data_IF_771069763587
#
_entry.id   IF_771069763587
#
_cell.length_a   1.000
_cell.length_b   1.000
_cell.length_c   1.000
_cell.angle_alpha   90.00
_cell.angle_beta   90.00
_cell.angle_gamma   90.00
#
_symmetry.space_group_name_H-M   'P 1'
#
loop_
_entity.id
_entity.type
_entity.pdbx_description
1 polymer ?
#
# COMPACT_ATOMS: atom_id res chain seq x y z
N UNK A 1 9.38 5.36 6.76
CA UNK A 1 8.34 6.69 7.07
C UNK A 1 8.23 7.43 5.86
N UNK A 2 6.95 7.76 5.90
CA UNK A 2 6.87 8.72 4.47
C UNK A 2 6.83 10.05 5.07
N UNK A 3 7.15 11.19 4.35
CA UNK A 3 6.75 12.35 4.57
C UNK A 3 5.92 13.30 3.70
N UNK A 4 4.70 13.56 4.31
CA UNK A 4 3.60 13.80 3.26
C UNK A 4 3.83 15.87 3.45
N UNK A 5 3.80 16.88 2.52
CA UNK A 5 3.86 17.83 2.67
C UNK A 5 4.86 18.84 4.19
N UNK A 6 5.43 17.58 4.34
CA UNK A 6 5.95 18.32 5.73
C UNK A 6 5.80 17.43 6.94
N UNK A 7 4.80 16.62 6.52
CA UNK A 7 4.16 15.82 7.65
C UNK A 7 4.84 14.19 7.80
N UNK A 8 4.91 14.13 8.97
CA UNK A 8 5.89 12.46 8.89
C UNK A 8 4.72 11.46 9.52
N UNK A 9 4.85 10.59 8.49
CA UNK A 9 3.85 9.29 8.61
C UNK A 9 4.73 8.90 9.79
N UNK A 10 4.03 7.50 10.01
CA UNK A 10 4.44 6.24 11.40
C UNK A 10 5.34 5.67 10.73
N UNK A 11 6.31 5.26 11.58
CA UNK A 11 8.06 4.80 11.51
C UNK A 11 7.68 3.28 11.06
N UNK A 12 8.11 2.93 10.13
CA UNK A 12 8.07 1.42 9.53
C UNK A 12 9.64 1.36 9.36
N UNK A 13 9.66 0.04 9.18
CA UNK A 13 11.05 -1.34 9.23
C UNK A 13 11.62 -0.75 7.99
N UNK A 14 10.40 -0.92 6.89
CA UNK A 14 10.62 -0.22 5.16
C UNK A 14 9.60 0.04 4.95
N UNK A 15 9.95 0.64 3.84
CA UNK A 15 9.04 1.34 2.99
C UNK A 15 9.31 1.14 1.39
N UNK A 16 8.51 1.12 0.27
CA UNK A 16 8.55 0.59 -0.90
C UNK A 16 7.91 0.62 -1.60
N UNK A 17 7.54 0.80 -3.25
CA UNK A 17 6.27 0.96 -4.09
C UNK A 17 5.35 1.96 -3.84
N UNK A 18 5.86 2.71 -4.10
CA UNK A 18 4.66 4.44 -4.30
C UNK A 18 3.92 4.33 -5.44
N UNK A 19 2.89 4.40 -5.46
CA UNK A 19 1.48 4.49 -6.28
C UNK A 19 0.78 5.39 -6.13
N UNK A 20 1.09 6.58 -7.32
CA UNK A 20 -0.43 7.60 -7.24
C UNK A 20 -1.74 7.02 -7.79
N UNK A 21 -3.07 7.71 -7.43
CA UNK A 21 -3.74 7.74 -8.19
C UNK A 21 -4.05 8.63 -8.83
N UNK A 22 -4.37 8.77 -10.44
CA UNK A 22 -4.61 9.45 -11.39
C UNK A 22 -4.43 10.56 -11.70
N UNK A 23 -5.48 11.24 -10.48
CA UNK A 23 -5.60 13.01 -10.13
C UNK A 23 -4.35 13.59 -8.83
N UNK A 24 -3.46 12.35 -8.68
CA UNK A 24 -2.87 12.59 -7.98
C UNK A 24 -3.22 13.19 -6.16
N UNK A 25 -4.22 12.95 -6.24
CA UNK A 25 -4.91 13.24 -4.76
C UNK A 25 -4.69 12.07 -3.49
N UNK A 26 -4.55 10.90 -4.07
CA UNK A 26 -4.11 9.81 -3.05
C UNK A 26 -2.84 8.94 -3.44
N UNK A 27 -2.58 8.56 -2.49
CA UNK A 27 -1.14 7.67 -3.01
C UNK A 27 -1.69 6.53 -2.27
N UNK A 28 -0.62 5.05 -2.20
CA UNK A 28 -0.37 4.00 -1.51
C UNK A 28 0.92 3.41 -1.84
N UNK A 29 1.85 3.06 -0.53
CA UNK A 29 2.67 2.64 -0.63
C UNK A 29 2.92 1.71 0.22
N UNK A 30 3.98 0.52 0.11
CA UNK A 30 4.09 -0.70 0.72
C UNK A 30 4.84 -0.27 2.06
N UNK A 31 4.51 -0.99 3.11
CA UNK A 31 5.10 -1.09 4.70
C UNK A 31 5.36 -2.06 5.00
N UNK A 32 7.07 -2.15 5.78
CA UNK A 32 7.27 -3.32 6.62
C UNK A 32 6.90 -3.37 7.96
N UNK A 33 6.28 -3.97 8.83
CA UNK A 33 6.12 -3.69 10.46
C UNK A 33 6.31 -5.09 11.03
N UNK A 34 7.27 -5.44 11.76
CA UNK A 34 7.64 -6.73 12.32
C UNK A 34 7.93 -7.94 11.89
N UNK A 35 8.23 -7.47 10.36
CA UNK A 35 8.52 -8.78 9.34
C UNK A 35 6.97 -9.19 8.13
N UNK A 36 6.40 -8.02 8.10
CA UNK A 36 5.00 -8.24 7.70
C UNK A 36 4.65 -7.24 7.05
N UNK A 37 3.66 -7.29 5.92
CA UNK A 37 4.05 -6.17 4.94
C UNK A 37 2.20 -5.91 4.65
N UNK A 38 2.24 -4.92 4.48
CA UNK A 38 0.89 -3.66 4.81
C UNK A 38 0.88 -2.76 3.42
N UNK A 39 -0.26 -2.74 3.00
CA UNK A 39 -0.42 -1.62 2.37
C UNK A 39 -1.08 -0.16 2.75
N UNK A 40 -0.04 1.06 2.61
CA UNK A 40 -0.96 2.24 2.91
C UNK A 40 -1.02 3.17 2.33
N UNK A 41 -2.69 3.34 2.58
CA UNK A 41 -3.44 4.34 1.54
C UNK A 41 -3.41 5.48 2.29
N UNK A 42 -2.78 6.77 1.53
CA UNK A 42 -3.11 8.15 3.04
C UNK A 42 -2.93 8.35 4.41
N UNK A 43 -1.76 7.53 4.70
CA UNK A 43 -2.02 7.28 6.20
C UNK A 43 -2.58 6.06 6.93
N UNK A 44 -3.12 5.20 6.25
CA UNK A 44 -4.63 4.07 6.58
C UNK A 44 -3.82 3.05 6.46
N UNK A 45 -3.63 2.07 7.26
CA UNK A 45 -2.76 0.51 6.99
C UNK A 45 -4.04 -0.47 6.75
N UNK A 46 -3.83 -1.31 6.06
CA UNK A 46 -4.59 -2.38 5.83
C UNK A 46 -4.20 -3.58 6.67
N UNK A 47 -4.87 -4.49 6.62
CA UNK A 47 -4.63 -5.67 7.12
C UNK A 47 -2.97 -6.07 6.85
N UNK A 48 -2.12 -7.39 7.83
CA UNK A 48 -0.77 -7.80 7.55
C UNK A 48 -1.03 -8.82 6.56
N UNK A 49 -0.15 -8.68 5.32
CA UNK A 49 0.67 -9.68 4.93
C UNK A 49 2.11 -10.24 5.22
N UNK A 50 2.26 -11.42 4.13
CA UNK A 50 3.87 -12.43 4.72
C UNK A 50 4.41 -11.00 3.51
N UNK A 51 4.02 -11.06 2.15
CA UNK A 51 4.16 -10.32 0.99
C UNK A 51 3.30 -9.47 0.49
N UNK A 52 3.77 -8.26 -0.18
CA UNK A 52 2.49 -7.77 -0.82
C UNK A 52 3.66 -7.33 -2.16
N UNK A 53 3.00 -6.97 -3.20
CA UNK A 53 3.93 -6.32 -4.37
C UNK A 53 2.64 -5.85 -5.80
N UNK A 54 3.61 -5.29 -6.66
CA UNK A 54 2.87 -4.31 -7.59
C UNK A 54 1.39 -3.50 -7.16
N UNK A 55 1.65 -2.68 -6.15
CA UNK A 55 0.14 -1.50 -5.95
C UNK A 55 0.05 -0.94 -7.34
N UNK A 56 -1.40 -0.62 -8.01
CA UNK A 56 -1.59 -0.08 -8.83
C UNK A 56 -2.84 0.69 -8.72
N UNK A 57 -2.95 1.44 -9.40
CA UNK A 57 -4.73 2.44 -9.24
C UNK A 57 -5.58 1.81 -10.66
N UNK A 58 -6.55 2.14 -10.33
CA UNK A 58 -7.84 1.64 -11.77
C UNK A 58 -7.69 3.29 -12.21
N UNK A 59 -7.50 3.05 -13.86
CA UNK A 59 -7.62 4.22 -14.70
C UNK A 59 -8.38 5.78 -14.30
N UNK A 60 -9.92 5.20 -13.63
CA UNK A 60 -10.80 6.05 -13.13
C UNK A 60 -10.00 6.51 -12.05
N UNK A 61 -9.62 6.30 -10.65
CA UNK A 61 -9.30 6.27 -9.51
C UNK A 61 -10.05 5.69 -8.68
N UNK A 62 -10.99 4.92 -8.67
CA UNK A 62 -12.17 4.70 -7.72
C UNK A 62 -11.67 3.31 -7.34
N UNK A 63 -10.44 2.89 -7.59
CA UNK A 63 -10.27 1.69 -6.46
C UNK A 63 -8.54 1.50 -6.91
N UNK A 64 -8.05 0.67 -6.39
CA UNK A 64 -6.57 -0.03 -6.31
C UNK A 64 -6.49 -1.68 -6.72
N UNK A 65 -5.72 -2.22 -6.54
CA UNK A 65 -4.99 -3.48 -6.94
C UNK A 65 -4.06 -3.67 -6.39
N UNK A 66 -3.34 -4.70 -5.36
CA UNK A 66 -2.27 -5.35 -5.00
C UNK A 66 -1.94 -7.21 -4.95
N UNK A 67 -0.82 -7.19 -5.29
CA UNK A 67 -0.72 -8.89 -4.74
C UNK A 67 -0.40 -8.97 -3.59
N UNK A 68 -0.74 -10.04 -3.00
CA UNK A 68 -0.03 -10.45 -1.36
C UNK A 68 -0.16 -11.87 -1.29
N UNK A 69 0.16 -12.74 -0.19
CA UNK A 69 0.54 -13.85 0.05
C UNK A 69 0.22 -13.86 1.53
N UNK A 70 -0.57 -15.03 2.12
CA UNK A 70 -0.13 -15.45 3.53
C UNK A 70 -0.10 -17.31 3.47
N UNK A 71 1.19 -17.58 3.93
CA UNK A 71 1.77 -18.65 3.13
C UNK A 71 1.97 -18.98 2.29
N UNK A 72 1.74 -20.15 1.76
CA UNK A 72 1.93 -20.42 0.48
C UNK A 72 0.79 -19.69 -0.76
N UNK A 73 -0.05 -19.16 -0.11
CA UNK A 73 -1.30 -18.96 -0.86
C UNK A 73 -1.22 -17.17 -1.39
N UNK A 74 -1.61 -17.22 -3.13
CA UNK A 74 -1.13 -15.85 -3.68
C UNK A 74 -3.22 -15.46 -3.76
N UNK A 75 -3.09 -14.08 -3.64
CA UNK A 75 -4.13 -13.48 -3.85
C UNK A 75 -3.96 -12.24 -4.67
N UNK A 76 -4.57 -11.93 -5.56
CA UNK A 76 -4.85 -10.35 -5.73
C UNK A 76 -6.15 -9.71 -5.18
N UNK A 77 -5.86 -8.28 -4.30
CA UNK A 77 -6.82 -8.17 -3.44
C UNK A 77 -7.53 -6.79 -4.20
N UNK A 78 -8.30 -6.45 -4.64
CA UNK A 78 -8.71 -4.66 -5.11
C UNK A 78 -9.39 -4.68 -3.52
N UNK A 79 -9.27 -3.16 -3.72
CA UNK A 79 -10.12 -1.98 -2.56
C UNK A 79 -10.68 -1.04 -3.66
N UNK A 80 -11.86 -1.01 -3.34
CA UNK A 80 -12.61 0.16 -3.83
C UNK A 80 -12.89 1.09 -3.14
N UNK A 81 -13.02 2.44 -3.83
CA UNK A 81 -13.92 3.52 -2.48
C UNK A 81 -15.05 4.11 -2.74
#
# INVERSE_FOLDING_TARGET
MVVVDGTESQKYDEVSELAYSPDSKSFVYIAKINGKSVIVKDGVESQKYDSIDDPTYSPDGKSFAYTANIGDKWFIVKQNY
#
